data_IF_800711619615
#
_entry.id   IF_800711619615
#
_cell.length_a   1.000
_cell.length_b   1.000
_cell.length_c   1.000
_cell.angle_alpha   90.00
_cell.angle_beta   90.00
_cell.angle_gamma   90.00
#
_symmetry.space_group_name_H-M   'P 1'
#
loop_
_entity.id
_entity.type
_entity.pdbx_description
1 polymer ?
#
# COMPACT_ATOMS: atom_id res chain seq x y z
N UNK A 1 24.67 -36.44 -4.12
CA UNK A 1 23.65 -35.24 -4.13
C UNK A 1 23.13 -34.71 -2.85
N UNK A 2 23.95 -33.35 -2.16
CA UNK A 2 23.21 -33.16 -0.85
C UNK A 2 23.49 -31.52 -2.03
N UNK A 3 22.46 -31.11 -1.99
CA UNK A 3 21.78 -29.39 -2.24
C UNK A 3 21.98 -28.77 -1.13
N UNK A 4 22.59 -28.20 -0.86
CA UNK A 4 22.89 -27.10 0.20
C UNK A 4 22.19 -25.62 -0.12
N UNK A 5 20.91 -25.83 -0.01
CA UNK A 5 19.97 -24.76 -0.15
C UNK A 5 20.15 -23.97 1.03
N UNK A 6 21.30 -22.62 0.52
CA UNK A 6 21.61 -21.59 0.87
C UNK A 6 20.11 -21.41 0.74
N UNK A 7 20.06 -20.81 2.56
CA UNK A 7 18.37 -20.03 2.89
C UNK A 7 19.00 -18.59 2.87
N UNK A 8 19.22 -17.95 1.44
CA UNK A 8 19.45 -16.35 1.59
C UNK A 8 18.22 -16.21 2.47
N UNK A 9 17.61 -16.04 3.69
CA UNK A 9 17.22 -14.82 4.90
C UNK A 9 17.44 -13.23 3.52
N UNK A 10 16.64 -12.83 2.02
CA UNK A 10 16.42 -11.98 1.75
C UNK A 10 16.00 -11.19 3.26
N UNK A 11 16.43 -10.16 3.79
CA UNK A 11 15.77 -9.91 4.81
C UNK A 11 14.88 -8.64 4.12
N UNK A 12 13.84 -8.61 3.79
CA UNK A 12 12.95 -7.48 3.17
C UNK A 12 13.06 -6.37 4.27
N UNK A 13 14.54 -5.42 3.80
CA UNK A 13 14.54 -4.01 4.60
C UNK A 13 13.62 -3.43 4.23
N UNK A 14 12.82 -3.42 4.73
CA UNK A 14 11.66 -2.38 4.49
C UNK A 14 12.66 -0.86 4.38
N UNK A 15 12.11 -0.14 3.33
CA UNK A 15 13.04 0.79 3.33
C UNK A 15 12.34 2.03 3.87
N UNK A 16 13.02 2.54 5.17
CA UNK A 16 12.94 3.55 5.43
C UNK A 16 12.42 4.61 4.84
N UNK A 17 11.74 5.46 4.90
CA UNK A 17 11.20 6.86 3.76
C UNK A 17 11.65 6.56 2.23
N UNK A 18 11.24 5.10 1.72
CA UNK A 18 11.19 5.33 0.54
C UNK A 18 10.35 6.27 -0.72
N UNK A 19 9.70 6.76 -0.28
CA UNK A 19 9.50 7.78 -0.98
C UNK A 19 9.74 9.17 -1.13
N UNK A 20 9.84 9.92 -2.22
CA UNK A 20 10.60 11.06 -2.34
C UNK A 20 9.70 12.13 -2.23
N UNK A 21 9.62 13.41 -2.61
CA UNK A 21 9.12 14.54 -2.24
C UNK A 21 8.11 14.77 -3.27
N UNK A 22 8.23 14.39 -4.71
CA UNK A 22 7.31 14.34 -5.58
C UNK A 22 6.20 12.91 -5.22
N UNK A 23 6.19 12.15 -4.48
CA UNK A 23 5.59 10.67 -4.19
C UNK A 23 5.18 11.46 -2.82
N UNK A 24 4.93 11.65 -2.04
CA UNK A 24 4.70 12.38 -1.45
C UNK A 24 3.43 13.23 -1.82
N UNK A 25 3.78 14.65 -2.36
CA UNK A 25 2.71 15.45 -3.09
C UNK A 25 1.74 14.72 -3.92
N UNK A 26 2.39 13.43 -4.86
CA UNK A 26 0.76 13.07 -5.22
C UNK A 26 -0.13 11.93 -4.58
N UNK A 27 0.83 11.34 -3.42
CA UNK A 27 0.01 10.23 -2.18
C UNK A 27 -0.91 11.53 -1.44
N UNK A 28 -0.41 12.81 -1.27
CA UNK A 28 -1.88 13.87 -0.48
C UNK A 28 -2.62 14.31 -1.33
N UNK A 29 -2.53 13.62 -2.94
CA UNK A 29 -3.59 14.48 -3.96
C UNK A 29 -5.19 13.88 -3.41
N UNK A 30 -6.23 14.59 -3.79
CA UNK A 30 -7.74 14.01 -3.52
C UNK A 30 -7.79 13.02 -3.92
N UNK A 31 -7.37 12.40 -5.33
CA UNK A 31 -7.44 10.86 -6.04
C UNK A 31 -6.89 9.92 -5.69
N UNK A 32 -5.67 10.15 -4.85
CA UNK A 32 -4.68 8.79 -4.97
C UNK A 32 -5.51 7.77 -3.59
N UNK A 33 -6.13 8.19 -2.98
CA UNK A 33 -6.51 6.83 -2.40
C UNK A 33 -7.98 6.10 -3.00
N UNK A 34 -8.66 6.88 -3.57
CA UNK A 34 -9.89 6.54 -4.66
C UNK A 34 -8.95 5.53 -6.04
N UNK A 35 -7.80 5.66 -6.13
CA UNK A 35 -6.96 5.25 -7.24
C UNK A 35 -5.98 3.96 -6.83
N UNK A 36 -5.87 4.22 -5.29
CA UNK A 36 -5.18 3.01 -4.29
C UNK A 36 -6.06 1.71 -4.38
N UNK A 37 -7.38 2.12 -4.15
CA UNK A 37 -8.60 1.35 -3.85
C UNK A 37 -8.81 0.91 -5.32
N UNK A 38 -9.14 1.57 -6.40
CA UNK A 38 -8.73 0.81 -7.84
C UNK A 38 -7.65 -0.20 -8.20
N UNK A 39 -6.69 0.07 -7.61
CA UNK A 39 -5.42 -0.77 -7.65
C UNK A 39 -5.70 -1.87 -7.35
N UNK A 40 -6.17 -1.94 -5.81
CA UNK A 40 -6.10 -3.15 -4.76
C UNK A 40 -7.30 -3.96 -5.08
N UNK A 41 -8.53 -3.94 -6.06
CA UNK A 41 -9.42 -4.50 -6.28
C UNK A 41 -8.90 -5.37 -7.86
N UNK A 42 -8.19 -4.16 -8.69
CA UNK A 42 -7.92 -4.95 -9.88
C UNK A 42 -6.58 -5.81 -9.79
N UNK A 43 -6.59 -5.70 -8.64
CA UNK A 43 -5.12 -6.89 -8.22
C UNK A 43 -5.70 -8.16 -8.42
N UNK A 44 -7.12 -8.41 -8.21
CA UNK A 44 -7.83 -9.47 -7.58
C UNK A 44 -7.33 -10.43 -6.30
N UNK A 45 -6.97 -10.04 -5.47
CA UNK A 45 -6.61 -10.76 -4.56
C UNK A 45 -4.71 -11.15 -4.43
N UNK A 46 -4.43 -10.55 -5.33
CA UNK A 46 -2.59 -10.61 -5.56
C UNK A 46 -2.09 -9.30 -5.11
N UNK A 47 -1.68 -8.86 -4.15
CA UNK A 47 -1.05 -7.53 -3.92
C UNK A 47 -0.09 -7.03 -4.50
N UNK A 48 0.91 -7.87 -5.18
CA UNK A 48 2.39 -7.98 -6.25
C UNK A 48 1.63 -7.03 -7.48
N UNK A 49 0.36 -7.06 -7.74
CA UNK A 49 -0.35 -6.16 -8.59
C UNK A 49 -0.52 -4.68 -8.49
N UNK A 50 -0.55 -4.55 -7.13
CA UNK A 50 -0.52 -3.10 -6.54
C UNK A 50 0.35 -1.89 -7.00
N UNK A 51 1.70 -2.56 -6.74
CA UNK A 51 2.96 -1.34 -7.32
C UNK A 51 2.93 -0.87 -8.85
N UNK A 52 3.09 -2.20 -9.49
CA UNK A 52 3.26 -1.38 -10.91
C UNK A 52 1.50 -0.39 -11.54
N UNK A 53 0.92 -0.90 -10.98
CA UNK A 53 -0.77 -0.25 -11.00
C UNK A 53 -0.84 1.51 -10.76
N UNK A 54 0.11 1.69 -9.44
CA UNK A 54 0.59 2.66 -9.28
C UNK A 54 1.33 3.74 -9.72
N UNK A 55 2.37 2.44 -9.64
CA UNK A 55 3.67 3.16 -10.85
C UNK A 55 3.00 4.06 -12.30
N UNK A 56 2.38 3.04 -12.74
CA UNK A 56 1.43 3.08 -14.20
C UNK A 56 0.41 4.57 -14.23
N UNK A 57 0.14 4.49 -12.96
CA UNK A 57 -0.88 5.68 -12.98
C UNK A 57 -0.85 6.71 -12.70
N UNK A 58 -0.05 6.83 -11.25
CA UNK A 58 0.70 7.77 -10.38
C UNK A 58 1.54 8.01 -10.19
N UNK A 59 2.48 7.48 -11.51
CA UNK A 59 3.93 8.24 -11.22
C UNK A 59 4.85 7.58 -10.05
N UNK A 60 4.65 6.84 -9.06
CA UNK A 60 4.83 6.72 -8.28
C UNK A 60 6.87 5.97 -8.21
N UNK A 61 7.27 6.35 -7.72
CA UNK A 61 8.92 5.46 -7.26
C UNK A 61 8.39 3.92 -7.47
N UNK A 62 9.09 2.99 -7.53
CA UNK A 62 9.02 1.41 -7.36
C UNK A 62 8.90 1.15 -5.90
N UNK A 63 10.39 1.66 -5.40
CA UNK A 63 10.46 1.55 -3.73
C UNK A 63 9.60 2.28 -2.82
N UNK A 64 8.56 3.19 -3.48
CA UNK A 64 6.87 3.98 -3.07
C UNK A 64 6.02 3.00 -3.06
N UNK A 65 6.16 2.98 -4.38
CA UNK A 65 4.97 2.07 -4.73
C UNK A 65 4.94 0.42 -4.22
N UNK A 66 6.17 0.55 -3.88
CA UNK A 66 5.96 -1.38 -2.81
C UNK A 66 5.45 -0.61 -1.66
N UNK A 67 5.71 0.01 -0.72
CA UNK A 67 4.95 0.41 0.32
C UNK A 67 3.41 0.29 0.58
N UNK A 68 2.61 0.59 -0.74
CA UNK A 68 1.22 0.43 -0.66
C UNK A 68 0.70 -0.91 -1.17
N UNK A 69 1.83 -1.64 -2.03
CA UNK A 69 1.10 -3.36 -2.17
C UNK A 69 1.70 -3.73 -0.78
N UNK A 70 2.86 -3.47 0.02
CA UNK A 70 2.88 -3.92 1.65
C UNK A 70 1.45 -3.48 2.39
N UNK A 71 1.26 -2.57 2.28
CA UNK A 71 0.19 -1.59 3.06
C UNK A 71 -1.16 -2.51 2.40
N UNK A 72 -1.30 -2.94 1.01
CA UNK A 72 -2.63 -3.71 0.81
C UNK A 72 -2.42 -5.19 1.06
N UNK A 73 -1.06 -5.50 0.93
CA UNK A 73 -0.72 -7.12 1.70
C UNK A 73 -1.16 -7.09 3.25
N UNK A 74 -0.87 -6.12 3.63
CA UNK A 74 -1.59 -6.23 5.14
C UNK A 74 -2.55 -6.39 5.34
N UNK A 75 -3.24 -5.61 4.63
CA UNK A 75 -4.97 -5.19 5.06
C UNK A 75 -5.61 -6.46 4.78
N UNK A 76 -5.34 -7.10 3.37
CA UNK A 76 -5.57 -8.06 3.04
C UNK A 76 -5.16 -9.56 3.83
N UNK A 77 -3.96 -9.52 4.98
CA UNK A 77 -3.75 -10.69 5.66
C UNK A 77 -4.42 -10.57 7.08
N UNK A 78 -4.75 -9.48 7.40
CA UNK A 78 -5.58 -9.15 8.84
C UNK A 78 -7.09 -8.49 8.65
N UNK A 79 -7.08 -8.01 7.78
CA UNK A 79 -8.61 -6.66 7.77
C UNK A 79 -9.49 -7.14 6.38
N UNK A 80 -9.52 -8.18 5.35
CA UNK A 80 -10.22 -8.49 4.09
C UNK A 80 -11.53 -7.88 4.70
N UNK A 81 -12.38 -8.85 5.83
CA UNK A 81 -13.24 -8.92 6.01
C UNK A 81 -13.81 -7.07 6.39
N UNK A 82 -13.47 -6.19 6.78
CA UNK A 82 -13.67 -4.82 7.47
C UNK A 82 -13.59 -4.12 6.50
N UNK A 83 -12.10 -4.47 4.99
CA UNK A 83 -12.25 -3.23 4.35
C UNK A 83 -12.42 -3.57 3.03
N UNK A 84 -12.57 -4.38 2.55
CA UNK A 84 -13.06 -5.33 1.60
C UNK A 84 -14.23 -4.21 0.20
N UNK A 85 -15.24 -4.20 1.31
CA UNK A 85 -16.50 -3.21 0.58
C UNK A 85 -16.87 -1.61 0.66
N UNK A 86 -15.81 -1.67 2.03
CA UNK A 86 -15.67 -0.45 2.63
C UNK A 86 -14.61 0.45 3.26
N UNK A 87 -13.49 0.54 2.43
CA UNK A 87 -12.47 1.05 3.02
C UNK A 87 -12.12 2.25 3.42
N UNK A 88 -13.30 2.86 3.30
CA UNK A 88 -13.25 4.09 4.23
C UNK A 88 -14.13 3.82 5.67
N UNK A 89 -14.62 2.68 6.10
CA UNK A 89 -15.11 2.36 7.42
C UNK A 89 -14.39 2.53 8.30
N UNK A 90 -14.67 3.01 10.00
CA UNK A 90 -14.15 3.11 11.05
C UNK A 90 -13.34 1.43 11.62
N UNK A 91 -14.38 0.47 10.71
CA UNK A 91 -14.04 -0.92 11.42
C UNK A 91 -13.02 -1.38 10.88
N UNK A 92 -12.59 -0.49 9.12
CA UNK A 92 -11.64 -1.30 8.75
C UNK A 92 -10.42 -0.62 9.05
N UNK A 93 -10.22 1.33 9.37
CA UNK A 93 -9.19 1.96 9.90
C UNK A 93 -8.57 1.11 10.77
N UNK A 94 -9.69 1.08 12.24
CA UNK A 94 -9.36 0.15 13.60
C UNK A 94 -8.39 -0.66 13.85
N UNK A 95 -8.83 -1.75 12.24
CA UNK A 95 -8.22 -2.98 12.08
C UNK A 95 -6.57 -2.56 11.66
N UNK A 96 -6.68 -1.46 10.33
CA UNK A 96 -5.48 -1.62 9.54
C UNK A 96 -4.82 -1.04 10.86
N UNK A 97 -5.20 0.00 12.00
CA UNK A 97 -4.38 0.58 12.73
C UNK A 97 -3.65 -0.56 13.97
N UNK A 98 -4.72 -1.16 14.46
CA UNK A 98 -4.75 -2.63 15.15
C UNK A 98 -3.63 -3.54 14.74
N UNK A 99 -3.33 -3.86 13.61
CA UNK A 99 -2.53 -4.65 13.00
C UNK A 99 -1.70 -4.31 12.65
N UNK A 100 -1.45 -2.76 12.93
CA UNK A 100 0.45 -2.55 12.29
C UNK A 100 0.29 -1.39 10.80
N UNK A 101 -0.61 -2.07 10.25
CA UNK A 101 -0.45 -1.41 8.85
C UNK A 101 -0.41 -0.13 8.76
N UNK A 102 -1.16 0.75 9.39
CA UNK A 102 -0.58 2.16 9.49
C UNK A 102 0.84 2.49 9.76
N UNK A 103 1.18 2.08 10.87
CA UNK A 103 2.79 2.53 11.53
C UNK A 103 3.54 1.88 10.45
N UNK A 104 3.21 1.23 9.53
CA UNK A 104 4.27 0.61 8.87
C UNK A 104 4.18 1.45 7.63
N UNK A 105 2.99 1.46 7.06
CA UNK A 105 3.26 2.34 5.86
C UNK A 105 3.51 3.61 5.85
N UNK A 106 3.60 4.79 7.18
CA UNK A 106 4.42 5.50 7.37
C UNK A 106 5.32 5.83 7.59
N UNK A 107 6.20 4.60 7.85
CA UNK A 107 7.74 4.08 8.51
C UNK A 107 8.18 3.95 6.81
N UNK A 108 7.62 3.32 6.08
CA UNK A 108 8.22 2.99 4.67
C UNK A 108 8.40 4.22 3.67
N UNK A 109 7.26 5.00 3.67
CA UNK A 109 6.45 6.29 3.02
C UNK A 109 7.32 7.51 3.70
N UNK A 110 7.97 7.60 5.21
CA UNK A 110 8.20 8.73 4.97
C UNK A 110 7.25 9.80 5.61
N UNK A 111 6.02 9.42 5.48
CA UNK A 111 5.06 10.46 5.57
C UNK A 111 4.63 10.96 7.16
N UNK A 112 4.45 11.70 7.99
CA UNK A 112 4.01 12.57 9.01
C UNK A 112 2.50 11.82 9.12
N UNK A 113 1.82 11.72 8.13
CA UNK A 113 0.27 11.18 8.67
C UNK A 113 0.20 10.44 7.27
N UNK A 114 -0.93 9.83 7.78
CA UNK A 114 -1.93 8.81 6.80
C UNK A 114 -2.27 10.08 5.72
N UNK A 115 -2.38 9.49 4.42
CA UNK A 115 -3.01 9.76 3.21
C UNK A 115 -4.56 9.88 3.49
N UNK A 116 -5.28 10.03 2.89
CA UNK A 116 -7.08 10.59 2.74
C UNK A 116 -7.66 9.58 3.08
N UNK A 117 -8.57 8.95 3.47
CA UNK A 117 -8.86 7.65 2.97
C UNK A 117 -10.39 7.88 1.81
N UNK A 118 -10.59 6.98 1.18
CA UNK A 118 -11.00 7.49 0.05
C UNK A 118 -12.62 7.59 0.36
N UNK A 119 -13.32 8.38 -0.36
CA UNK A 119 -14.94 8.96 -0.64
C UNK A 119 -15.58 8.30 -1.59
N UNK A 120 -14.90 7.82 -2.70
CA UNK A 120 -15.26 6.66 -3.80
C UNK A 120 -14.00 6.21 -4.47
N UNK A 121 -14.09 4.95 -5.46
CA UNK A 121 -12.54 4.95 -6.09
C UNK A 121 -12.49 5.63 -7.27
N UNK A 122 -11.95 5.77 -7.80
CA UNK A 122 -11.15 6.28 -8.86
C UNK A 122 -10.40 5.54 -9.75
N UNK A 123 -10.62 5.59 -10.91
CA UNK A 123 -9.51 5.35 -12.03
C UNK A 123 -8.55 5.68 -12.63
N UNK A 124 -8.28 7.08 -12.35
CA UNK A 124 -7.11 8.26 -12.37
C UNK A 124 -6.82 8.73 -11.13
N UNK A 125 -5.23 8.56 -11.15
CA UNK A 125 -4.93 8.95 -9.83
C UNK A 125 -4.41 10.95 -10.51
N UNK A 126 -5.18 11.74 -11.14
CA UNK A 126 -4.49 13.33 -11.40
C UNK A 126 -6.10 13.18 -12.49
#
# INVERSE_FOLDING_TARGET
MRVLTSVLFIALVAADNACNDNDKKVINGKLFSGYLWYCSEHAAGDPSKVPPCLESGCKLTDGCANCFGDFAKCGQDHCLSQCLSTPSAQACKDCMDKNGCNAAVLKCTGLSSLFPAPTAQSQKCY
#
